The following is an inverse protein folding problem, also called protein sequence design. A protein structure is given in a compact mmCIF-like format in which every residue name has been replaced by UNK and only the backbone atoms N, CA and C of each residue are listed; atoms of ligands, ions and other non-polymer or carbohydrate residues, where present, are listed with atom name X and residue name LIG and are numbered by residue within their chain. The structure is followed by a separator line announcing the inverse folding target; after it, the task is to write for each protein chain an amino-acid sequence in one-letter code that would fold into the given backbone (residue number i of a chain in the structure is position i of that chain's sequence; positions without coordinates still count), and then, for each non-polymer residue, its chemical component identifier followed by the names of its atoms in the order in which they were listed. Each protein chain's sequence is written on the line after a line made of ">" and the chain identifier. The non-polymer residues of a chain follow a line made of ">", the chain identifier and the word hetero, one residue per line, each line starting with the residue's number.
data_IF_000041469827
#
_entry.id   IF_000041469827
#
_cell.length_a   1.000
_cell.length_b   1.000
_cell.length_c   1.000
_cell.angle_alpha   90.00
_cell.angle_beta   90.00
_cell.angle_gamma   90.00
#
_symmetry.space_group_name_H-M   'P 1'
#
loop_
_entity.id
_entity.type
_entity.pdbx_description
1 polymer ?
#
# COMPACT_ATOMS: atom_id res chain seq x y z
N UNK A 1 -28.66 0.13 -5.79
CA UNK A 1 -27.59 0.59 -5.47
C UNK A 1 -27.94 1.52 -4.40
N UNK A 2 -29.15 2.07 -3.77
CA UNK A 2 -29.72 2.99 -2.80
C UNK A 2 -30.36 2.31 -1.97
N UNK A 3 -29.89 2.40 -0.58
CA UNK A 3 -29.18 3.12 -0.28
C UNK A 3 -27.20 2.29 -0.53
N UNK A 4 -26.27 2.84 -0.49
CA UNK A 4 -24.70 2.46 -0.41
C UNK A 4 -24.98 2.19 0.86
N UNK A 5 -23.32 1.17 1.02
CA UNK A 5 -22.91 1.07 2.19
C UNK A 5 -22.13 2.24 2.89
N UNK A 6 -21.09 2.82 2.17
CA UNK A 6 -20.24 3.75 2.53
C UNK A 6 -19.99 4.75 1.42
N UNK A 7 -20.26 6.46 2.09
CA UNK A 7 -19.93 7.42 0.87
C UNK A 7 -18.56 7.71 1.64
N UNK A 8 -17.24 7.33 0.76
CA UNK A 8 -15.94 8.54 1.43
C UNK A 8 -16.29 9.81 0.51
N UNK A 9 -15.68 11.04 1.44
CA UNK A 9 -15.52 12.61 1.26
C UNK A 9 -14.96 12.97 2.16
N UNK A 10 -14.06 14.42 1.96
CA UNK A 10 -13.78 15.12 2.46
C UNK A 10 -14.67 15.97 3.27
N UNK A 11 -14.20 16.59 4.78
CA UNK A 11 -15.09 17.48 5.26
C UNK A 11 -15.65 19.07 5.19
N UNK A 12 -15.10 19.74 3.88
CA UNK A 12 -15.38 20.79 2.94
C UNK A 12 -16.31 20.62 2.68
N UNK A 13 -16.97 19.62 1.66
CA UNK A 13 -18.11 19.44 0.77
C UNK A 13 -19.41 18.48 1.90
N UNK A 14 -19.44 18.18 2.84
CA UNK A 14 -20.32 17.95 4.24
C UNK A 14 -21.61 18.71 3.87
N UNK A 15 -21.36 20.33 3.72
CA UNK A 15 -22.55 20.88 4.01
C UNK A 15 -22.87 21.05 2.32
N UNK A 16 -22.35 20.96 1.37
CA UNK A 16 -22.33 21.20 -0.20
C UNK A 16 -22.93 19.74 -0.81
N UNK A 17 -22.34 19.15 -0.73
CA UNK A 17 -22.45 17.51 -1.46
C UNK A 17 -23.30 16.75 -0.78
N UNK A 18 -23.05 16.00 0.59
CA UNK A 18 -23.65 15.39 1.19
C UNK A 18 -24.97 15.48 1.78
N UNK A 19 -24.84 16.94 2.61
CA UNK A 19 -25.96 17.43 3.20
C UNK A 19 -27.43 17.43 1.60
N UNK A 20 -27.01 17.67 0.64
CA UNK A 20 -27.98 18.02 -0.71
C UNK A 20 -28.37 16.01 -1.04
N UNK A 21 -27.45 15.36 -0.72
CA UNK A 21 -27.84 14.03 -1.20
C UNK A 21 -28.64 13.52 -0.01
N UNK A 22 -28.50 14.17 1.14
CA UNK A 22 -29.51 13.39 2.54
C UNK A 22 -30.76 14.04 2.12
N UNK A 23 -30.82 15.50 1.99
CA UNK A 23 -32.21 15.88 1.57
C UNK A 23 -32.96 15.45 0.41
N UNK A 24 -32.33 15.22 -0.43
CA UNK A 24 -33.25 15.22 -1.73
C UNK A 24 -33.61 13.27 -1.61
N UNK A 25 -32.60 12.14 -1.04
CA UNK A 25 -32.97 11.10 -1.21
C UNK A 25 -33.79 10.82 0.24
N UNK A 26 -34.13 11.41 1.50
CA UNK A 26 -35.59 11.52 2.00
C UNK A 26 -36.60 12.47 1.91
N UNK A 27 -36.17 13.39 0.55
CA UNK A 27 -37.62 14.38 0.33
C UNK A 27 -38.59 13.37 -1.03
N UNK A 28 -37.59 12.33 -1.66
CA UNK A 28 -37.81 11.69 -3.03
C UNK A 28 -38.01 10.48 -2.58
N UNK A 29 -37.67 9.85 -1.92
CA UNK A 29 -37.34 8.45 -1.39
C UNK A 29 -38.19 8.25 0.18
N UNK A 30 -39.07 8.67 0.39
CA UNK A 30 -39.63 8.27 1.62
C UNK A 30 -39.16 8.08 3.16
N UNK A 31 -38.05 8.91 3.10
CA UNK A 31 -37.48 9.21 4.07
C UNK A 31 -36.24 8.40 4.37
N UNK A 32 -35.58 7.63 3.27
CA UNK A 32 -34.56 6.56 3.28
C UNK A 32 -32.98 7.55 3.50
N UNK A 33 -32.43 7.30 3.75
CA UNK A 33 -30.64 7.37 3.92
C UNK A 33 -30.43 6.62 2.53
N UNK A 34 -29.38 7.79 2.03
CA UNK A 34 -28.62 7.46 1.03
C UNK A 34 -27.17 6.30 1.03
N UNK A 35 -26.77 6.16 1.94
CA UNK A 35 -25.90 5.89 2.86
C UNK A 35 -25.81 4.85 3.85
N UNK A 36 -25.25 3.92 4.50
CA UNK A 36 -25.05 3.91 5.85
C UNK A 36 -24.26 4.18 6.72
N UNK A 37 -22.91 4.56 6.31
CA UNK A 37 -21.81 5.16 6.62
C UNK A 37 -21.08 6.30 5.61
N UNK A 38 -20.68 7.45 6.67
CA UNK A 38 -19.76 8.35 5.70
C UNK A 38 -18.68 8.54 6.54
N UNK A 39 -17.60 8.01 5.46
CA UNK A 39 -15.78 8.29 6.03
C UNK A 39 -15.45 9.63 5.47
N UNK A 40 -15.20 10.39 6.02
CA UNK A 40 -14.45 11.56 5.97
C UNK A 40 -12.92 11.91 6.22
N UNK A 41 -12.58 11.50 4.95
CA UNK A 41 -11.33 11.66 4.83
C UNK A 41 -10.56 12.42 5.35
N UNK A 42 -9.14 12.41 5.45
CA UNK A 42 -7.87 13.78 6.04
C UNK A 42 -7.56 14.54 4.66
N UNK A 43 -7.40 15.44 4.86
CA UNK A 43 -7.22 16.25 3.33
C UNK A 43 -5.40 16.14 3.40
N UNK A 44 -4.82 15.97 2.22
CA UNK A 44 -3.92 16.19 2.19
C UNK A 44 -2.77 17.82 1.61
N UNK A 45 -2.57 17.91 2.32
CA UNK A 45 -1.61 19.33 2.57
C UNK A 45 -0.09 19.26 2.23
N UNK A 46 0.78 20.11 1.65
CA UNK A 46 1.91 20.54 1.12
C UNK A 46 2.88 20.40 2.54
N UNK A 47 4.14 20.21 2.24
CA UNK A 47 5.23 20.50 3.49
C UNK A 47 4.92 21.65 4.77
N UNK A 48 4.33 22.53 3.61
CA UNK A 48 4.22 23.90 4.50
C UNK A 48 2.68 23.99 5.63
N UNK A 49 1.76 22.73 5.42
CA UNK A 49 0.40 22.66 5.72
C UNK A 49 -0.23 23.57 4.65
N UNK A 50 -0.15 23.63 3.79
CA UNK A 50 -0.86 24.51 3.08
C UNK A 50 -1.90 23.26 1.91
N UNK A 51 -3.37 23.50 2.36
CA UNK A 51 -3.90 22.63 1.16
C UNK A 51 -3.50 23.10 -0.82
N UNK A 52 -3.65 21.18 -1.07
CA UNK A 52 -3.01 21.84 -2.57
C UNK A 52 -3.70 21.87 -3.32
N UNK A 53 -3.50 22.63 -4.10
CA UNK A 53 -4.20 23.56 -5.52
C UNK A 53 -3.50 23.36 -7.08
N UNK A 54 -4.53 23.61 -8.02
CA UNK A 54 -3.27 23.80 -9.29
C UNK A 54 -2.97 25.09 -9.26
N UNK A 55 -3.58 26.67 -8.60
CA UNK A 55 -3.10 27.54 -8.73
C UNK A 55 -1.89 28.12 -7.78
N UNK A 56 -1.42 27.08 -7.01
CA UNK A 56 -0.30 27.13 -5.78
C UNK A 56 0.52 26.31 -6.65
N UNK A 57 0.40 25.40 -7.65
CA UNK A 57 1.10 24.54 -8.18
C UNK A 57 2.04 23.88 -7.25
N UNK A 58 1.34 23.41 -5.94
CA UNK A 58 2.27 22.73 -4.76
C UNK A 58 1.37 21.00 -5.05
N UNK A 59 0.55 20.87 -5.99
CA UNK A 59 -0.33 19.84 -5.93
C UNK A 59 0.67 18.28 -7.09
N UNK A 60 0.62 17.57 -6.74
CA UNK A 60 1.19 15.84 -7.57
C UNK A 60 0.34 15.60 -8.40
N UNK A 61 1.28 15.53 -9.35
CA UNK A 61 0.05 14.85 -10.58
C UNK A 61 -0.03 13.68 -10.57
N UNK A 62 -0.91 12.50 -10.16
CA UNK A 62 -0.79 11.00 -9.91
C UNK A 62 -0.48 10.26 -10.83
N UNK A 63 -0.20 10.76 -12.50
CA UNK A 63 0.30 10.20 -13.31
C UNK A 63 1.87 10.32 -13.57
N UNK A 64 2.17 11.40 -12.74
CA UNK A 64 3.91 11.44 -12.95
C UNK A 64 4.15 10.82 -11.56
N UNK A 65 3.28 10.35 -10.54
CA UNK A 65 3.79 9.69 -9.75
C UNK A 65 3.67 7.75 -10.10
N UNK A 66 2.67 7.64 -11.16
CA UNK A 66 2.35 6.44 -11.42
C UNK A 66 3.62 5.79 -12.36
N UNK A 67 3.88 6.65 -12.98
CA UNK A 67 5.33 6.93 -13.98
C UNK A 67 6.60 6.91 -13.29
N UNK A 68 7.25 7.16 -12.18
CA UNK A 68 7.71 6.97 -11.42
C UNK A 68 8.48 6.67 -10.66
N UNK A 69 6.90 6.04 -9.70
CA UNK A 69 6.95 5.22 -8.55
C UNK A 69 6.42 3.70 -8.79
N UNK A 70 5.49 3.81 -9.66
CA UNK A 70 4.12 2.91 -10.52
C UNK A 70 2.80 3.18 -9.35
N UNK A 71 1.85 2.53 -10.19
CA UNK A 71 0.61 2.74 -9.36
C UNK A 71 0.61 2.43 -7.74
N UNK A 72 0.64 0.81 -7.71
CA UNK A 72 1.34 0.50 -6.77
C UNK A 72 1.53 1.33 -5.25
N UNK A 73 2.18 1.55 -5.73
CA UNK A 73 3.57 2.78 -4.71
C UNK A 73 2.66 3.88 -4.11
N UNK A 74 1.77 4.83 -5.19
CA UNK A 74 1.25 5.40 -4.57
C UNK A 74 -0.35 4.95 -4.25
N UNK A 75 -0.55 4.31 -4.29
CA UNK A 75 -2.20 3.41 -3.62
C UNK A 75 -1.94 3.20 -2.07
N UNK A 76 -0.51 2.67 -2.23
CA UNK A 76 -0.14 2.35 -0.77
C UNK A 76 0.44 3.36 0.05
N UNK A 77 1.03 4.25 -0.48
CA UNK A 77 1.35 5.49 0.33
C UNK A 77 0.16 6.20 0.85
N UNK A 78 -0.88 6.37 -0.76
CA UNK A 78 -2.24 7.05 0.08
C UNK A 78 -3.01 6.58 1.30
N UNK A 79 -3.06 4.80 1.18
CA UNK A 79 -3.57 4.49 2.12
C UNK A 79 -2.96 4.46 3.41
N UNK A 80 -1.96 4.30 3.41
CA UNK A 80 -1.29 4.53 4.90
C UNK A 80 -1.40 5.79 5.53
N UNK A 81 -1.24 6.88 4.81
CA UNK A 81 -0.94 8.22 4.80
C UNK A 81 -2.70 8.82 5.68
N UNK A 82 -3.68 7.82 5.38
CA UNK A 82 -5.08 7.99 5.47
C UNK A 82 -5.05 7.89 6.94
N UNK A 83 -5.52 9.25 7.65
CA UNK A 83 -5.31 8.92 8.98
C UNK A 83 -6.82 9.74 9.55
N UNK A 84 -7.03 9.28 11.08
CA UNK A 84 -8.54 9.50 11.41
C UNK A 84 -8.80 10.91 11.49
N UNK A 85 -8.25 11.62 11.87
CA UNK A 85 -9.07 12.39 12.52
C UNK A 85 -7.88 14.30 12.10
N UNK A 86 -6.62 13.96 11.38
CA UNK A 86 -5.54 15.22 11.11
C UNK A 86 -5.06 15.02 9.67
N UNK A 87 -4.92 16.27 9.54
CA UNK A 87 -4.21 16.33 8.14
C UNK A 87 -3.13 16.03 7.68
N UNK A 88 -2.54 15.70 6.22
CA UNK A 88 -1.46 15.09 5.95
C UNK A 88 -0.81 15.87 5.58
N UNK A 89 0.48 15.88 5.90
CA UNK A 89 1.47 16.90 5.37
C UNK A 89 2.31 15.90 4.10
N UNK A 90 2.21 15.92 2.87
CA UNK A 90 3.08 15.54 2.34
C UNK A 90 4.22 16.79 1.69
N UNK A 91 5.44 16.54 2.49
CA UNK A 91 6.53 17.36 1.29
C UNK A 91 6.40 17.60 -0.28
N UNK A 92 6.28 18.51 -0.82
CA UNK A 92 6.87 18.40 -2.47
C UNK A 92 8.09 18.30 -2.93
N UNK A 93 8.72 17.58 -3.45
CA UNK A 93 10.20 17.73 -4.42
C UNK A 93 9.57 18.01 -5.57
N UNK A 94 10.88 18.42 -6.63
CA UNK A 94 10.49 18.57 -7.92
C UNK A 94 11.54 17.78 -8.35
N UNK A 95 11.14 17.18 -9.48
CA UNK A 95 12.61 16.07 -10.61
C UNK A 95 12.89 16.90 -11.23
N UNK A 96 14.01 16.90 -11.20
CA UNK A 96 14.59 18.07 -12.96
C UNK A 96 14.35 16.84 -13.79
N UNK A 97 14.09 17.87 -14.95
CA UNK A 97 13.83 17.11 -16.39
C UNK A 97 15.06 17.16 -16.68
N UNK A 98 16.50 17.84 -16.51
CA UNK A 98 17.50 17.56 -17.36
C UNK A 98 18.26 16.54 -16.53
N UNK A 99 18.18 16.09 -15.23
CA UNK A 99 18.76 15.15 -14.80
C UNK A 99 18.18 13.81 -14.00
N UNK A 100 16.85 14.02 -13.97
CA UNK A 100 16.22 13.30 -13.56
C UNK A 100 16.20 13.01 -11.85
N UNK A 101 17.03 13.78 -11.39
CA UNK A 101 17.40 13.63 -10.22
C UNK A 101 16.31 14.67 -9.21
N UNK A 102 15.38 13.85 -7.91
CA UNK A 102 14.93 14.81 -6.75
C UNK A 102 15.68 15.95 -6.32
N UNK A 103 14.90 17.07 -6.32
CA UNK A 103 15.25 17.94 -5.62
C UNK A 103 13.97 19.21 -4.77
N UNK A 104 14.60 19.87 -3.92
CA UNK A 104 13.71 20.32 -3.41
C UNK A 104 13.92 21.48 -3.72
N UNK A 105 13.05 22.51 -3.93
CA UNK A 105 12.52 23.42 -4.78
C UNK A 105 13.23 24.94 -3.75
N UNK A 106 13.47 25.79 -4.29
CA UNK A 106 13.47 27.18 -3.56
C UNK A 106 12.01 27.55 -3.80
N UNK A 107 11.93 28.41 -2.43
CA UNK A 107 10.48 28.55 -1.97
C UNK A 107 10.45 30.31 -1.86
N UNK A 108 9.20 30.58 -2.15
CA UNK A 108 8.98 31.74 -2.30
C UNK A 108 7.60 32.45 -1.48
N UNK A 109 7.40 33.71 -1.11
CA UNK A 109 6.20 34.44 -1.13
C UNK A 109 5.42 34.62 -1.81
N UNK A 110 4.41 34.31 -2.78
CA UNK A 110 3.45 34.48 -3.72
C UNK A 110 2.26 35.85 -3.17
N UNK A 111 2.31 36.53 -3.75
CA UNK A 111 1.59 38.19 -3.76
C UNK A 111 0.60 37.65 -2.38
N UNK A 112 -0.01 36.69 -2.59
CA UNK A 112 -1.34 36.40 -1.38
C UNK A 112 -0.50 35.63 -0.24
N UNK A 113 0.42 35.65 0.13
CA UNK A 113 1.06 35.35 1.46
C UNK A 113 1.38 33.37 1.40
N UNK A 114 1.29 32.75 0.46
CA UNK A 114 1.03 31.60 0.36
C UNK A 114 2.45 31.13 -0.42
N UNK A 115 3.13 30.46 0.69
CA UNK A 115 4.66 29.64 0.31
C UNK A 115 4.60 28.37 -1.18
N UNK A 116 5.20 29.34 -2.13
CA UNK A 116 5.10 28.26 -3.10
C UNK A 116 6.51 27.92 -3.52
N UNK A 117 6.41 27.51 -4.75
CA UNK A 117 8.25 27.19 -5.54
C UNK A 117 8.31 28.20 -6.47
N UNK A 118 9.60 28.92 -6.13
CA UNK A 118 9.99 30.09 -7.13
C UNK A 118 9.42 29.65 -8.99
N UNK A 119 9.34 30.72 -9.65
CA UNK A 119 8.74 30.56 -10.78
C UNK A 119 9.43 29.59 -11.89
N UNK A 120 11.06 29.78 -11.42
CA UNK A 120 12.10 29.09 -12.42
C UNK A 120 12.83 28.76 -10.81
N UNK A 121 13.28 27.35 -11.81
CA UNK A 121 14.58 26.73 -10.67
C UNK A 121 15.67 26.67 -11.49
N UNK A 122 16.69 26.28 -10.92
CA UNK A 122 17.99 26.02 -10.68
C UNK A 122 18.19 24.37 -11.17
N UNK A 123 18.71 23.72 -12.04
CA UNK A 123 19.28 22.63 -12.01
C UNK A 123 20.33 21.96 -10.56
N UNK A 124 20.05 21.23 -9.89
CA UNK A 124 21.08 20.56 -8.79
C UNK A 124 22.42 20.50 -9.35
N UNK A 125 22.57 19.81 -10.46
CA UNK A 125 23.52 19.26 -10.98
C UNK A 125 24.62 20.50 -11.61
N UNK A 126 23.39 21.19 -12.66
CA UNK A 126 23.96 21.88 -13.27
C UNK A 126 23.33 23.48 -13.77
N UNK A 127 23.85 23.82 -12.69
CA UNK A 127 22.69 25.80 -12.41
C UNK A 127 22.43 26.87 -13.35
N UNK A 128 23.35 26.26 -14.70
CA UNK A 128 23.48 26.98 -16.11
C UNK A 128 21.74 26.63 -16.61
N UNK A 129 21.33 25.09 -16.34
CA UNK A 129 20.29 24.56 -16.80
C UNK A 129 18.80 25.47 -15.87
N UNK A 130 18.38 26.16 -16.36
CA UNK A 130 16.83 26.13 -15.85
C UNK A 130 16.02 25.51 -16.01
N UNK A 131 15.20 25.34 -14.85
CA UNK A 131 13.18 24.74 -15.32
C UNK A 131 12.14 25.52 -14.60
N UNK A 132 11.19 25.30 -15.62
CA UNK A 132 9.87 25.76 -14.84
C UNK A 132 9.56 25.31 -13.60
N UNK A 133 8.51 26.01 -12.67
CA UNK A 133 8.20 25.52 -11.59
C UNK A 133 6.53 25.38 -12.24
N UNK A 134 5.82 24.25 -11.46
CA UNK A 134 3.78 24.05 -12.03
C UNK A 134 3.07 25.60 -11.57
N UNK A 135 3.81 26.38 -10.04
CA UNK A 135 3.48 27.52 -9.69
C UNK A 135 3.35 28.57 -10.86
N UNK A 136 5.09 28.54 -11.35
CA UNK A 136 5.29 29.73 -12.39
C UNK A 136 4.72 30.02 -13.71
N UNK A 137 3.68 28.59 -13.86
CA UNK A 137 3.30 27.99 -15.64
C UNK A 137 1.47 28.34 -14.89
N UNK A 138 1.34 28.25 -13.21
CA UNK A 138 -0.35 28.04 -13.28
C UNK A 138 -0.53 29.83 -12.58
N UNK A 139 0.35 30.87 -12.28
CA UNK A 139 0.53 32.11 -12.66
C UNK A 139 0.41 32.81 -13.66
N UNK A 140 0.96 32.14 -14.30
CA UNK A 140 1.27 32.57 -15.88
C UNK A 140 2.22 33.56 -16.08
N UNK A 141 3.60 33.36 -14.68
CA UNK A 141 4.70 34.11 -15.00
C UNK A 141 5.61 33.79 -15.92
N UNK A 142 5.73 32.29 -16.34
CA UNK A 142 6.79 32.15 -17.30
C UNK A 142 5.52 30.77 -17.75
N UNK A 143 6.82 30.11 -18.94
CA UNK A 143 6.33 29.06 -19.75
C UNK A 143 7.25 28.20 -19.99
N UNK A 144 6.89 27.15 -20.14
CA UNK A 144 7.79 26.14 -20.12
C UNK A 144 7.77 25.90 -21.80
N UNK A 145 9.31 26.06 -22.20
CA UNK A 145 9.73 25.69 -23.48
C UNK A 145 10.92 24.56 -23.50
N UNK A 146 11.88 24.50 -24.79
CA UNK A 146 12.71 23.56 -24.92
C UNK A 146 14.12 23.90 -23.80
N UNK A 147 14.27 24.91 -23.42
CA UNK A 147 15.43 25.17 -22.83
C UNK A 147 15.16 25.56 -20.97
N UNK A 148 14.07 25.72 -21.28
CA UNK A 148 13.52 25.71 -19.27
C UNK A 148 12.01 24.83 -19.61
N UNK A 149 12.17 23.93 -19.58
CA UNK A 149 11.30 22.78 -19.28
C UNK A 149 10.13 22.46 -18.05
N UNK A 150 9.08 21.73 -18.10
CA UNK A 150 8.43 21.92 -16.84
C UNK A 150 9.27 20.61 -16.01
N UNK A 151 9.29 21.19 -14.41
CA UNK A 151 9.91 20.59 -13.10
C UNK A 151 8.57 19.46 -12.99
N UNK A 152 8.37 18.38 -13.00
CA UNK A 152 7.26 17.52 -12.36
C UNK A 152 7.37 17.41 -10.81
N UNK A 153 6.65 17.79 -10.11
CA UNK A 153 6.53 17.77 -9.03
C UNK A 153 5.98 15.92 -8.41
N UNK A 154 6.73 15.61 -7.22
CA UNK A 154 7.23 14.11 -6.53
C UNK A 154 6.85 14.49 -5.05
N UNK A 155 7.11 13.48 -4.15
CA UNK A 155 7.28 12.94 -3.14
C UNK A 155 7.69 12.20 -2.66
N UNK A 156 9.15 11.88 -2.05
CA UNK A 156 9.61 10.87 -0.99
C UNK A 156 8.77 9.93 -0.75
N UNK A 157 7.48 10.52 -0.34
CA UNK A 157 6.23 9.45 0.72
C UNK A 157 6.37 8.73 -0.24
N UNK A 158 6.45 8.50 -1.46
CA UNK A 158 6.10 7.49 -2.47
C UNK A 158 6.51 6.25 -2.50
N UNK A 159 8.32 6.54 -1.85
CA UNK A 159 9.28 5.87 -2.42
C UNK A 159 9.24 4.55 -1.13
N UNK A 160 8.45 4.29 -0.33
CA UNK A 160 8.33 3.31 0.70
C UNK A 160 7.73 2.51 -0.17
N UNK A 161 5.99 2.61 -1.15
CA UNK A 161 5.75 2.18 -1.53
C UNK A 161 6.19 1.41 -2.89
N UNK A 162 7.21 1.84 -3.57
CA UNK A 162 7.78 1.43 -4.71
C UNK A 162 8.86 0.09 -3.53
N UNK A 163 9.37 0.61 -2.90
CA UNK A 163 10.21 -0.33 -2.17
C UNK A 163 9.99 -1.51 -1.96
N UNK A 164 8.57 -1.30 -0.93
CA UNK A 164 7.66 -2.61 -0.62
C UNK A 164 7.08 -3.27 -1.90
N UNK A 165 6.80 -2.46 -3.09
CA UNK A 165 6.74 -3.54 -4.44
C UNK A 165 7.90 -4.62 -4.81
N UNK A 166 8.85 -3.66 -4.83
CA UNK A 166 10.36 -4.43 -4.93
C UNK A 166 10.67 -5.47 -3.78
N UNK A 167 10.63 -5.50 -3.38
CA UNK A 167 10.81 -6.61 -2.18
C UNK A 167 9.69 -7.59 -1.83
N UNK A 168 8.13 -7.35 -2.04
CA UNK A 168 7.66 -8.47 -2.84
C UNK A 168 8.04 -9.09 -3.77
N UNK A 169 7.99 -8.18 -5.15
CA UNK A 169 8.97 -9.03 -6.15
C UNK A 169 9.79 -10.46 -5.99
N UNK A 170 10.93 -9.35 -5.33
CA UNK A 170 11.69 -9.85 -5.02
C UNK A 170 12.42 -11.38 -4.38
N UNK A 171 11.22 -11.50 -3.23
CA UNK A 171 10.43 -12.51 -2.58
C UNK A 171 9.90 -13.32 -2.91
N UNK A 172 8.96 -13.34 -3.40
CA UNK A 172 8.04 -13.72 -4.13
C UNK A 172 8.97 -14.88 -5.27
N UNK A 173 10.14 -14.17 -6.21
CA UNK A 173 10.52 -14.77 -7.22
C UNK A 173 11.92 -15.73 -6.02
N UNK A 174 12.21 -15.32 -5.46
CA UNK A 174 13.11 -16.33 -4.58
C UNK A 174 12.23 -17.41 -4.19
N UNK A 175 11.35 -17.50 -3.44
CA UNK A 175 10.27 -18.27 -2.92
C UNK A 175 10.32 -19.50 -3.88
N UNK A 176 9.76 -19.03 -5.18
CA UNK A 176 9.49 -19.62 -6.68
C UNK A 176 10.14 -20.58 -6.92
N UNK A 177 11.60 -19.84 -7.01
CA UNK A 177 12.51 -21.17 -7.40
C UNK A 177 13.24 -22.17 -6.31
N UNK A 178 12.36 -21.72 -5.19
CA UNK A 178 12.61 -23.62 -3.70
C UNK A 178 10.87 -24.17 -3.90
N UNK A 179 10.10 -23.78 -4.89
CA UNK A 179 8.83 -24.83 -4.64
C UNK A 179 9.47 -25.43 -5.76
N UNK A 180 8.91 -26.79 -5.47
CA UNK A 180 8.72 -27.85 -6.56
C UNK A 180 7.01 -27.86 -7.27
N UNK A 181 7.07 -27.52 -8.06
CA UNK A 181 5.95 -27.53 -9.06
C UNK A 181 5.45 -29.33 -9.42
N UNK A 182 6.07 -30.13 -9.13
CA UNK A 182 6.12 -31.29 -9.86
C UNK A 182 5.46 -32.07 -8.50
N UNK A 183 5.47 -31.75 -7.42
CA UNK A 183 5.26 -32.36 -6.80
C UNK A 183 3.81 -32.05 -5.86
N UNK A 184 2.93 -32.78 -5.73
CA UNK A 184 1.76 -32.74 -4.82
C UNK A 184 1.39 -33.61 -3.64
N UNK A 185 1.00 -33.02 -2.69
CA UNK A 185 0.94 -33.58 -1.66
C UNK A 185 -0.56 -33.52 -0.98
N UNK A 186 -0.66 -35.23 -1.05
CA UNK A 186 -1.99 -35.51 -1.07
C UNK A 186 -2.47 -35.36 0.10
N UNK A 187 -1.66 -35.47 1.28
CA UNK A 187 -2.24 -35.33 2.90
C UNK A 187 -2.56 -34.19 3.54
N UNK A 188 -3.65 -34.09 4.19
CA UNK A 188 -3.80 -32.51 4.97
C UNK A 188 -1.95 -32.19 5.91
N UNK A 189 -1.47 -31.42 5.72
CA UNK A 189 -0.29 -30.58 6.36
C UNK A 189 -1.06 -30.57 8.10
N UNK A 190 -0.69 -30.95 8.74
CA UNK A 190 -1.58 -30.44 10.32
C UNK A 190 0.21 -29.62 10.66
N UNK A 191 -0.09 -28.03 10.71
CA UNK A 191 0.89 -27.36 11.06
C UNK A 191 1.60 -27.31 12.54
N UNK A 192 0.74 -28.29 13.88
CA UNK A 192 1.04 -28.30 15.03
C UNK A 192 2.33 -29.40 14.75
N UNK A 193 2.49 -30.05 14.03
CA UNK A 193 3.25 -31.17 13.93
C UNK A 193 4.86 -30.58 13.12
N UNK A 194 4.95 -29.74 12.45
CA UNK A 194 5.83 -29.21 11.44
C UNK A 194 7.26 -28.43 12.62
N UNK A 195 7.86 -27.43 11.93
CA UNK A 195 8.61 -27.23 12.63
C UNK A 195 7.93 -25.68 13.15
N UNK A 196 8.75 -25.53 14.52
CA UNK A 196 8.66 -23.87 15.34
C UNK A 196 8.42 -22.93 13.95
N UNK A 197 9.25 -22.93 12.98
CA UNK A 197 9.22 -21.64 11.98
C UNK A 197 7.83 -21.57 11.30
N UNK A 198 7.36 -22.76 10.92
CA UNK A 198 6.09 -22.94 9.80
C UNK A 198 5.18 -22.94 11.15
N UNK A 199 5.38 -22.88 12.41
CA UNK A 199 3.61 -23.01 12.91
C UNK A 199 3.69 -21.55 13.39
N UNK A 200 4.88 -20.55 13.65
CA UNK A 200 5.06 -19.53 13.99
C UNK A 200 4.56 -18.52 12.41
N UNK A 201 4.67 -18.52 11.55
CA UNK A 201 4.18 -17.99 10.49
C UNK A 201 3.08 -17.96 10.33
N UNK A 202 2.17 -19.21 10.52
CA UNK A 202 0.71 -19.49 10.12
C UNK A 202 0.06 -18.71 11.48
N UNK A 203 0.58 -18.72 13.12
CA UNK A 203 -0.18 -18.12 13.33
C UNK A 203 -0.20 -16.80 13.55
N UNK A 204 1.09 -16.62 13.01
CA UNK A 204 1.41 -14.94 12.75
C UNK A 204 0.58 -13.90 11.32
N UNK A 205 0.35 -15.09 10.30
CA UNK A 205 -0.49 -14.79 9.48
C UNK A 205 -2.31 -14.67 9.90
N UNK A 206 -2.23 -15.53 10.52
CA UNK A 206 -3.78 -15.49 11.22
C UNK A 206 -3.97 -14.50 12.48
N UNK A 207 -2.95 -13.81 13.13
CA UNK A 207 -3.03 -12.62 13.71
C UNK A 207 -3.30 -11.46 12.97
N UNK A 208 -2.10 -11.70 11.76
CA UNK A 208 -2.72 -10.53 10.95
C UNK A 208 -3.72 -10.25 10.18
N UNK A 209 -4.40 -11.26 9.92
CA UNK A 209 -5.56 -11.19 8.80
C UNK A 209 -6.60 -10.61 10.01
N UNK A 210 -6.61 -11.01 11.07
CA UNK A 210 -7.60 -10.32 12.06
C UNK A 210 -7.66 -9.12 11.80
N UNK A 211 -6.16 -8.94 12.25
CA UNK A 211 -6.25 -7.63 12.56
C UNK A 211 -6.31 -6.22 11.47
N UNK A 212 -6.32 -7.01 10.10
CA UNK A 212 -6.86 -6.11 8.58
C UNK A 212 -8.41 -6.47 8.72
N UNK A 213 -8.83 -7.21 9.46
CA UNK A 213 -10.23 -7.44 9.13
C UNK A 213 -10.81 -5.90 10.36
N UNK A 214 -9.92 -6.14 11.06
CA UNK A 214 -10.50 -5.37 12.04
C UNK A 214 -10.56 -3.79 11.57
N UNK A 215 -9.25 -3.71 10.92
CA UNK A 215 -8.88 -1.88 10.68
C UNK A 215 -9.83 -1.75 9.47
N UNK A 216 -10.29 -2.74 8.38
CA UNK A 216 -11.38 -2.70 7.54
C UNK A 216 -12.60 -2.35 8.07
N UNK A 217 -13.00 -2.73 8.92
CA UNK A 217 -14.52 -2.80 10.15
C UNK A 217 -14.35 -1.52 10.43
N UNK A 218 -13.21 -1.09 10.99
CA UNK A 218 -13.41 0.35 11.76
C UNK A 218 -12.90 1.51 10.82
N UNK A 219 -12.77 1.42 9.54
CA UNK A 219 -11.96 2.35 8.81
C UNK A 219 -10.57 2.56 8.83
N UNK A 220 -10.06 2.21 9.61
CA UNK A 220 -8.64 2.38 10.28
C UNK A 220 -7.61 2.14 8.88
N UNK A 221 -7.32 2.47 7.60
CA UNK A 221 -6.91 2.45 7.13
C UNK A 221 -5.12 2.43 6.43
N UNK A 222 -4.68 3.09 7.24
CA UNK A 222 -3.70 3.04 8.21
C UNK A 222 -2.87 2.28 8.64
N UNK A 223 -3.63 1.37 9.38
CA UNK A 223 -3.19 0.48 10.65
C UNK A 223 -3.23 -0.36 9.71
N UNK A 224 -4.21 -0.78 8.81
CA UNK A 224 -4.18 -1.87 7.61
C UNK A 224 -2.79 -1.78 7.17
N UNK A 225 -2.57 -0.72 6.33
CA UNK A 225 -1.08 -0.64 5.63
C UNK A 225 0.28 -1.23 6.39
N UNK A 226 0.39 -0.20 7.51
CA UNK A 226 1.30 -0.16 8.41
C UNK A 226 1.03 -2.23 8.87
N UNK A 227 -0.02 -2.85 9.36
CA UNK A 227 0.38 -4.30 9.57
C UNK A 227 0.40 -4.96 8.59
N UNK A 228 -0.10 -4.48 7.37
CA UNK A 228 0.42 -5.42 6.15
C UNK A 228 1.99 -5.37 5.50
N UNK A 229 2.24 -4.19 5.67
CA UNK A 229 3.56 -3.69 6.05
C UNK A 229 4.70 -4.48 6.64
N UNK A 230 4.10 -4.55 8.01
CA UNK A 230 5.12 -5.04 8.79
C UNK A 230 5.21 -7.16 8.77
N UNK A 231 4.16 -7.23 8.47
CA UNK A 231 3.69 -8.63 8.36
C UNK A 231 4.92 -9.49 7.23
N UNK A 232 4.54 -8.40 6.13
CA UNK A 232 5.08 -9.26 4.68
C UNK A 232 6.68 -8.39 4.71
N UNK A 233 7.15 -7.50 4.88
CA UNK A 233 8.70 -7.12 5.25
C UNK A 233 9.73 -7.94 6.16
N UNK A 234 9.06 -7.57 7.68
CA UNK A 234 9.72 -8.18 8.58
C UNK A 234 8.99 -9.50 8.59
N UNK A 235 8.21 -9.67 9.01
CA UNK A 235 7.81 -11.09 9.11
C UNK A 235 7.87 -12.65 7.95
N UNK A 236 7.27 -12.34 6.86
CA UNK A 236 7.67 -12.95 6.06
C UNK A 236 8.76 -12.83 5.44
N UNK A 237 9.77 -11.59 4.97
CA UNK A 237 10.82 -11.44 4.19
C UNK A 237 11.85 -11.77 4.64
N UNK A 238 12.02 -11.11 6.11
CA UNK A 238 13.09 -10.61 7.10
C UNK A 238 13.61 -11.66 7.72
N UNK A 239 12.10 -12.72 8.09
CA UNK A 239 12.65 -13.95 9.26
C UNK A 239 11.99 -15.48 8.74
N UNK A 240 11.03 -15.09 8.14
CA UNK A 240 10.90 -16.81 7.94
C UNK A 240 11.54 -17.01 6.87
N UNK A 241 12.02 -16.08 5.52
CA UNK A 241 12.56 -16.75 4.17
C UNK A 241 13.93 -16.97 4.85
N UNK A 242 14.71 -16.02 5.68
CA UNK A 242 15.68 -16.19 6.42
C UNK A 242 15.76 -17.31 7.31
N UNK A 243 15.09 -17.74 7.78
CA UNK A 243 15.12 -19.27 9.16
C UNK A 243 14.89 -21.02 8.25
N UNK A 244 13.99 -20.03 7.21
CA UNK A 244 13.81 -22.00 6.86
C UNK A 244 14.50 -22.03 4.88
N UNK A 245 15.79 -21.05 4.71
CA UNK A 245 16.56 -21.19 3.88
C UNK A 245 17.68 -22.22 3.63
N UNK A 246 17.73 -22.88 4.89
CA UNK A 246 18.88 -24.26 5.44
C UNK A 246 17.59 -25.19 4.56
N UNK A 247 16.62 -25.47 4.94
CA UNK A 247 15.64 -26.60 4.80
C UNK A 247 14.56 -27.04 3.98
N UNK A 248 13.88 -25.45 3.38
CA UNK A 248 12.77 -25.69 2.62
C UNK A 248 13.50 -26.02 1.19
N UNK A 249 14.41 -26.21 0.43
CA UNK A 249 14.69 -26.95 -0.66
C UNK A 249 14.51 -29.01 -0.29
N UNK A 250 14.31 -29.11 1.05
CA UNK A 250 14.42 -30.66 1.48
C UNK A 250 13.02 -31.48 1.74
N UNK A 251 12.25 -30.30 2.39
CA UNK A 251 11.22 -30.19 2.79
C UNK A 251 9.69 -29.89 2.02
N UNK A 252 9.43 -31.04 1.77
CA UNK A 252 8.31 -30.38 0.44
C UNK A 252 7.13 -30.03 1.32
N UNK A 253 6.54 -30.48 2.71
CA UNK A 253 5.65 -29.79 3.12
C UNK A 253 5.89 -28.29 3.73
N UNK A 254 7.34 -28.14 4.23
CA UNK A 254 7.50 -26.42 4.29
C UNK A 254 7.56 -25.42 2.85
N UNK A 255 7.61 -26.35 1.54
CA UNK A 255 7.62 -25.90 0.30
C UNK A 255 6.08 -25.48 0.27
N UNK A 256 4.86 -26.36 1.00
CA UNK A 256 3.73 -25.76 0.39
C UNK A 256 3.09 -25.07 1.67
N UNK A 257 3.32 -24.54 2.51
CA UNK A 257 3.08 -24.31 3.45
C UNK A 257 3.84 -22.62 3.41
N UNK A 258 5.49 -22.70 2.37
CA UNK A 258 5.83 -21.05 2.29
C UNK A 258 4.99 -20.70 1.05
N UNK A 259 4.17 -21.46 -0.18
CA UNK A 259 3.61 -21.51 -1.41
C UNK A 259 2.15 -20.64 -0.51
N UNK A 260 1.59 -21.32 0.24
CA UNK A 260 -0.01 -21.26 0.92
C UNK A 260 0.31 -19.20 1.55
N UNK A 261 1.38 -19.00 2.54
CA UNK A 261 1.88 -17.85 2.90
C UNK A 261 2.08 -16.80 1.87
N UNK A 262 2.68 -17.24 1.07
CA UNK A 262 2.57 -16.38 -0.17
C UNK A 262 1.21 -15.99 -1.02
N UNK A 263 0.50 -17.09 -1.58
CA UNK A 263 -1.03 -16.75 -1.58
C UNK A 263 -1.50 -16.06 -1.03
N UNK A 264 -1.60 -16.18 0.14
CA UNK A 264 -2.26 -15.15 1.48
C UNK A 264 -2.02 -14.44 1.55
N UNK A 265 -0.18 -13.66 1.37
CA UNK A 265 0.17 -12.36 1.12
C UNK A 265 -0.59 -11.54 0.01
N UNK A 266 -0.71 -12.51 -1.26
CA UNK A 266 -0.78 -11.75 -2.61
C UNK A 266 -2.47 -11.29 -1.99
N UNK A 267 -3.07 -12.33 -1.47
CA UNK A 267 -4.87 -11.75 -1.33
C UNK A 267 -5.18 -10.48 -0.30
N UNK A 268 -4.35 -10.79 0.86
CA UNK A 268 -4.38 -9.64 1.68
C UNK A 268 -3.64 -8.24 1.19
N UNK A 269 -2.86 -8.16 0.65
CA UNK A 269 -2.25 -7.02 -0.69
C UNK A 269 -2.89 -6.56 -1.20
N UNK A 270 -3.35 -7.25 -2.08
CA UNK A 270 -4.11 -6.72 -3.40
C UNK A 270 -5.43 -5.32 -3.04
N UNK A 271 -6.26 -5.44 -2.15
CA UNK A 271 -7.07 -4.16 -2.17
C UNK A 271 -6.27 -2.71 -2.11
N UNK A 272 -4.82 -3.19 -1.78
CA UNK A 272 -4.09 -1.75 -1.61
C UNK A 272 -2.88 -1.79 -3.01
N UNK A 273 -2.19 -3.26 -2.84
CA UNK A 273 -1.20 -2.98 -4.33
C UNK A 273 -2.11 -4.14 -5.33
N UNK A 274 -3.03 -3.70 -6.29
CA UNK A 274 -3.40 -4.62 -7.11
C UNK A 274 -2.57 -5.27 -8.39
N UNK A 275 -1.61 -4.17 -8.76
CA UNK A 275 -1.01 -4.48 -10.05
C UNK A 275 -0.04 -5.64 -9.83
N UNK A 276 1.07 -5.14 -9.23
CA UNK A 276 1.69 -5.90 -8.53
C UNK A 276 1.46 -7.45 -8.36
N UNK A 277 0.29 -7.82 -6.89
CA UNK A 277 0.20 -8.81 -6.74
C UNK A 277 -1.07 -9.55 -7.69
N UNK A 278 -1.60 -9.12 -8.68
CA UNK A 278 -2.53 -9.82 -9.79
C UNK A 278 -1.20 -10.13 -11.21
N UNK A 279 -0.10 -9.46 -11.41
CA UNK A 279 0.90 -9.97 -12.06
C UNK A 279 1.73 -11.26 -11.35
N UNK A 280 1.62 -11.08 -9.95
CA UNK A 280 2.42 -13.00 -9.31
C UNK A 280 1.55 -13.64 -9.18
N UNK A 281 0.21 -13.13 -9.17
CA UNK A 281 -0.84 -14.50 -9.47
C UNK A 281 -0.60 -15.55 -10.00
N UNK A 282 -0.53 -15.43 -11.17
CA UNK A 282 -0.64 -16.72 -12.04
C UNK A 282 0.36 -17.82 -11.43
N UNK A 283 1.50 -17.28 -10.95
CA UNK A 283 3.02 -18.14 -10.25
C UNK A 283 2.71 -18.40 -9.04
N UNK A 284 2.47 -17.88 -7.86
CA UNK A 284 1.90 -18.47 -6.86
C UNK A 284 0.46 -19.19 -6.74
N UNK A 285 -0.06 -19.14 -7.59
CA UNK A 285 -1.23 -19.97 -7.49
C UNK A 285 -1.14 -21.43 -7.92
N UNK A 286 -0.25 -21.05 -9.48
CA UNK A 286 0.07 -22.64 -9.74
C UNK A 286 1.50 -23.44 -8.85
N UNK A 287 2.12 -22.79 -7.70
CA UNK A 287 2.94 -23.13 -6.84
C UNK A 287 2.47 -23.97 -5.02
N UNK A 288 0.81 -23.81 -5.94
CA UNK A 288 0.40 -24.70 -4.26
C UNK A 288 0.34 -25.66 -4.93
N UNK A 289 1.11 -26.78 -3.90
CA UNK A 289 1.43 -28.11 -3.46
C UNK A 289 0.68 -29.14 -2.57
N UNK A 290 0.23 -28.46 -1.68
CA UNK A 290 -0.65 -29.06 -0.62
C UNK A 290 -1.90 -28.24 0.27
N UNK A 291 -2.87 -28.83 1.12
CA UNK A 291 -3.53 -28.23 1.76
C UNK A 291 -3.16 -28.49 3.18
N UNK A 292 -3.10 -26.93 3.97
CA UNK A 292 -3.18 -26.96 5.25
C UNK A 292 -4.19 -26.98 6.29
N UNK A 293 -4.50 -27.93 7.34
CA UNK A 293 -5.43 -27.98 8.43
C UNK A 293 -5.49 -26.65 8.87
N UNK A 294 -7.28 -26.30 8.60
CA UNK A 294 -7.75 -25.41 9.33
C UNK A 294 -7.71 -23.71 8.17
N UNK A 295 -7.21 -24.45 7.32
CA UNK A 295 -6.21 -22.53 6.23
C UNK A 295 -7.15 -23.27 5.14
N UNK A 296 -8.02 -22.08 4.48
CA UNK A 296 -9.12 -22.75 3.38
C UNK A 296 -8.69 -21.26 2.33
N UNK A 297 -8.07 -21.68 1.53
CA UNK A 297 -7.81 -20.83 -0.34
C UNK A 297 -8.19 -21.50 -1.19
N UNK A 298 -9.10 -21.02 -1.15
CA UNK A 298 -9.99 -21.07 -2.76
C UNK A 298 -8.97 -21.16 -4.48
N UNK A 299 -9.58 -21.82 -5.10
CA UNK A 299 -8.83 -21.64 -6.59
C UNK A 299 -9.67 -20.66 -6.85
N UNK A 300 -8.87 -19.08 -8.03
CA UNK A 300 -9.22 -18.54 -8.38
C UNK A 300 -8.12 -17.93 -9.82
N UNK A 301 -9.02 -17.93 -10.91
CA UNK A 301 -7.96 -17.64 -12.41
C UNK A 301 -7.60 -16.28 -11.90
N UNK A 302 -8.04 -15.09 -11.74
CA UNK A 302 -7.55 -13.64 -11.13
C UNK A 302 -7.95 -13.59 -10.03
N UNK A 303 -6.49 -13.03 -9.24
CA UNK A 303 -7.01 -12.29 -7.81
C UNK A 303 -7.55 -11.55 -7.19
N UNK A 304 -8.04 -10.34 -8.21
CA UNK A 304 -9.18 -9.63 -8.01
C UNK A 304 -10.59 -10.54 -7.88
N UNK A 305 -10.84 -11.97 -8.58
CA UNK A 305 -12.13 -12.30 -8.00
C UNK A 305 -12.11 -13.62 -6.78
N UNK A 306 -10.61 -13.47 -6.06
CA UNK A 306 -10.19 -14.84 -5.21
C UNK A 306 -11.05 -14.11 -3.91
N UNK A 307 -11.06 -15.51 -3.14
CA UNK A 307 -12.21 -15.25 -1.83
C UNK A 307 -10.94 -14.55 -0.73
N UNK A 308 -10.88 -13.86 0.48
CA UNK A 308 -10.00 -13.75 1.55
C UNK A 308 -9.88 -14.65 2.03
N UNK A 309 -8.20 -15.04 2.67
CA UNK A 309 -7.82 -16.10 3.45
C UNK A 309 -8.85 -16.75 4.40
N UNK A 310 -8.91 -17.27 4.42
CA UNK A 310 -10.00 -18.39 5.79
C UNK A 310 -8.97 -18.92 6.73
N UNK A 311 -8.82 -18.92 7.96
CA UNK A 311 -8.11 -19.62 8.68
C UNK A 311 -8.67 -20.05 9.74
N UNK A 312 -8.55 -21.16 10.69
CA UNK A 312 -9.28 -21.33 11.74
C UNK A 312 -8.59 -20.24 12.97
N UNK A 313 -9.29 -19.72 14.01
CA UNK A 313 -8.79 -19.11 15.09
C UNK A 313 -8.01 -19.87 15.92
N UNK A 314 -8.18 -21.16 15.95
CA UNK A 314 -7.17 -22.35 16.87
C UNK A 314 -5.83 -22.54 16.12
N UNK A 315 -5.31 -21.54 15.14
CA UNK A 315 -4.19 -21.16 14.05
C UNK A 315 -3.55 -20.27 14.73
N UNK A 316 -4.25 -19.38 15.42
CA UNK A 316 -3.52 -17.78 16.14
C UNK A 316 -3.17 -18.59 17.55
N UNK A 317 -2.21 -19.15 17.73
CA UNK A 317 -1.34 -19.49 18.87
C UNK A 317 -0.41 -18.51 19.66
N UNK A 318 -1.18 -17.74 20.47
CA UNK A 318 -0.65 -16.89 21.63
C UNK A 318 0.70 -17.28 21.89
N UNK A 319 0.92 -18.63 22.25
CA UNK A 319 1.90 -19.24 23.20
C UNK A 319 3.06 -19.17 22.32
N UNK A 320 3.13 -19.45 20.54
CA UNK A 320 3.70 -19.89 19.66
C UNK A 320 4.55 -18.29 19.36
N UNK A 321 3.17 -17.14 19.36
CA UNK A 321 4.24 -15.81 19.30
C UNK A 321 4.70 -15.66 20.03
N UNK A 322 4.37 -15.76 21.43
CA UNK A 322 5.62 -15.07 22.94
C UNK A 322 6.75 -15.83 22.68
N UNK A 323 6.55 -17.32 22.41
CA UNK A 323 7.93 -18.04 22.30
C UNK A 323 8.78 -17.59 21.29
N UNK A 324 8.40 -16.91 20.53
CA UNK A 324 8.89 -16.43 19.20
C UNK A 324 9.88 -15.00 19.53
N UNK A 325 9.53 -14.18 20.00
CA UNK A 325 9.61 -13.34 20.63
C UNK A 325 10.38 -13.05 21.31
N UNK A 326 10.36 -13.78 22.36
CA UNK A 326 11.32 -14.19 23.68
C UNK A 326 12.72 -14.42 23.10
N UNK A 327 12.82 -15.40 22.15
CA UNK A 327 13.73 -16.26 21.06
C UNK A 327 14.30 -15.12 20.55
N UNK A 328 13.80 -14.19 19.91
CA UNK A 328 14.28 -12.99 19.02
C UNK A 328 14.91 -12.49 19.93
N UNK A 329 14.68 -11.65 20.87
CA UNK A 329 15.04 -10.95 22.39
C UNK A 329 16.62 -11.43 22.58
N UNK A 330 16.46 -12.89 22.86
CA UNK A 330 18.19 -13.67 23.31
C UNK A 330 19.05 -13.30 22.13
N UNK A 331 18.95 -13.49 20.85
CA UNK A 331 20.06 -13.26 19.76
C UNK A 331 20.35 -11.83 19.05
N UNK A 332 19.24 -10.81 19.66
CA UNK A 332 19.58 -9.23 19.64
C UNK A 332 20.40 -8.63 20.49
#
# INVERSE_FOLDING_TARGET
>A
FNPTSVLSTAREIITLWVSRMVMFNRYFLEGQLPFRDVFIHAMVQDGHGQKMSKSLGNGVDPRDIIFTHGADAMRFALVQMTTDTQDVRMPVDMICPHSGEAFTPHFINSPYGAIVAAPEQESPSDPSKKMVSAYGVAAGIVSPSEEMPLARNSSAKFDLGRNFANKLWNATRFALRRVDHSVEINALIDIRSRPFADQWIIARLSQTISKLEQAIDSYQFNVYADTLYDFVWHDVCDRYLEIIKPTVNEDKEQQAILAAVLDSVLRIMHPVCPFITEALWPHVSQARCGEISGMKLENSDVLASANWPALDPDLNSIEILNLFERSASLIG
#
